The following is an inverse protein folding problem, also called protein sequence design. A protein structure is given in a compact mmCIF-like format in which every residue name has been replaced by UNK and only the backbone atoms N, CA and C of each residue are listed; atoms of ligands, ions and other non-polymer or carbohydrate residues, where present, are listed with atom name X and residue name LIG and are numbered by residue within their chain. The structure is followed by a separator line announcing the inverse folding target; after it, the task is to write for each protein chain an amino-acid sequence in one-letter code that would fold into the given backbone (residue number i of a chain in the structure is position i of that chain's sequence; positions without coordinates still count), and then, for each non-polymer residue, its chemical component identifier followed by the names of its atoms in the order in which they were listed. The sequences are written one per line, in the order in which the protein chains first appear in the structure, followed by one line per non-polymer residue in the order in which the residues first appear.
data_IF_116377282512
#
_entry.id   IF_116377282512
#
_cell.length_a   1.000
_cell.length_b   1.000
_cell.length_c   1.000
_cell.angle_alpha   90.00
_cell.angle_beta   90.00
_cell.angle_gamma   90.00
#
_symmetry.space_group_name_H-M   'P 1'
#
loop_
_entity.id
_entity.type
_entity.pdbx_description
1 polymer ?
#
# COMPACT_ATOMS: atom_id res chain seq x y z
N UNK A 1 7.34 -8.35 9.87
CA UNK A 1 6.92 -7.62 8.78
C UNK A 1 7.80 -7.61 8.13
N UNK A 2 7.63 -7.62 6.79
CA UNK A 2 8.88 -7.71 5.72
C UNK A 2 8.75 -6.31 4.80
N UNK A 3 9.37 -5.64 4.27
CA UNK A 3 9.35 -4.12 4.39
C UNK A 3 10.74 -4.09 3.95
N UNK A 4 10.54 -3.01 2.58
CA UNK A 4 11.94 -2.53 1.84
C UNK A 4 12.46 -1.32 2.51
N UNK A 5 13.99 -0.87 2.08
CA UNK A 5 14.54 -0.22 3.12
C UNK A 5 15.06 0.84 1.67
N UNK A 6 15.19 1.86 1.52
CA UNK A 6 15.71 3.27 0.85
C UNK A 6 16.23 4.03 1.47
N UNK A 7 17.59 4.12 0.66
CA UNK A 7 18.37 5.08 1.47
C UNK A 7 19.23 6.21 0.71
N UNK A 8 19.47 7.47 0.80
CA UNK A 8 20.62 7.99 0.02
C UNK A 8 21.05 9.35 1.12
N UNK A 9 21.86 9.82 0.95
CA UNK A 9 22.78 10.89 1.45
C UNK A 9 21.73 11.68 2.47
N UNK A 10 20.38 12.05 2.28
CA UNK A 10 19.29 13.09 2.49
C UNK A 10 17.78 12.23 3.47
N UNK A 11 17.89 10.82 3.29
CA UNK A 11 16.29 10.38 3.42
C UNK A 11 16.49 9.19 3.71
N UNK A 12 16.05 8.25 4.74
CA UNK A 12 16.00 6.79 4.54
C UNK A 12 14.23 6.77 4.88
N UNK A 13 14.15 5.61 3.90
CA UNK A 13 12.79 5.30 3.65
C UNK A 13 12.17 4.02 3.85
N UNK A 14 11.49 3.69 4.92
CA UNK A 14 10.66 2.52 4.92
C UNK A 14 9.85 2.11 4.42
N UNK A 15 9.34 1.12 3.60
CA UNK A 15 7.79 0.78 3.14
C UNK A 15 7.70 -0.73 3.33
N UNK A 16 6.12 -1.24 4.28
CA UNK A 16 5.85 -2.36 4.65
C UNK A 16 5.49 -3.30 2.98
N UNK A 17 5.81 -4.12 2.68
CA UNK A 17 5.11 -5.09 1.48
C UNK A 17 3.69 -5.03 1.89
N UNK A 18 3.11 -5.05 2.88
CA UNK A 18 1.43 -4.99 3.45
C UNK A 18 1.12 -3.76 3.04
N UNK A 19 0.50 -3.63 1.49
CA UNK A 19 -0.20 -2.44 1.38
C UNK A 19 0.88 -1.57 0.52
N UNK A 20 1.90 -2.06 0.29
CA UNK A 20 3.11 -1.16 0.02
C UNK A 20 2.82 0.18 0.12
N UNK A 21 2.53 0.02 1.71
CA UNK A 21 2.62 1.25 2.33
C UNK A 21 4.10 2.18 2.52
N UNK A 22 4.19 3.22 2.57
CA UNK A 22 5.34 4.12 3.03
C UNK A 22 5.12 4.29 4.50
N UNK A 23 5.83 3.62 5.95
CA UNK A 23 5.82 3.34 7.08
C UNK A 23 6.99 5.16 7.76
N UNK A 24 8.01 5.14 7.06
CA UNK A 24 8.79 5.60 7.80
C UNK A 24 9.81 6.35 6.86
N UNK A 25 10.24 7.69 6.91
CA UNK A 25 10.53 8.71 6.03
C UNK A 25 11.24 9.81 6.94
N UNK A 26 12.32 9.38 7.28
CA UNK A 26 13.97 9.68 8.43
C UNK A 26 14.75 10.74 7.47
N UNK A 27 15.09 11.94 8.03
CA UNK A 27 16.19 12.69 7.84
C UNK A 27 17.22 11.83 7.87
N UNK A 28 18.25 11.34 7.24
CA UNK A 28 19.44 10.51 7.39
C UNK A 28 20.63 11.40 8.55
N UNK A 29 20.77 12.27 8.15
CA UNK A 29 21.75 13.11 9.01
C UNK A 29 21.43 13.16 10.92
N UNK A 30 19.82 13.83 10.51
CA UNK A 30 19.03 14.19 11.95
C UNK A 30 18.29 13.54 12.91
N UNK A 31 17.78 12.26 11.99
CA UNK A 31 16.32 11.10 12.27
C UNK A 31 15.42 11.65 12.50
N UNK A 32 14.82 12.85 12.04
CA UNK A 32 14.27 13.36 12.07
C UNK A 32 13.21 12.55 11.31
N UNK A 33 11.55 12.14 12.28
CA UNK A 33 10.77 11.53 11.21
C UNK A 33 9.51 12.21 10.48
N UNK A 34 9.77 12.30 9.49
CA UNK A 34 8.64 12.95 8.74
C UNK A 34 6.97 12.78 8.28
N UNK A 35 6.77 11.46 8.73
CA UNK A 35 5.32 10.62 8.76
C UNK A 35 4.92 10.23 10.01
N UNK A 36 3.76 10.12 10.07
CA UNK A 36 2.74 10.22 11.40
C UNK A 36 3.55 8.92 11.96
N UNK A 37 3.41 8.46 13.56
CA UNK A 37 4.39 7.52 13.77
C UNK A 37 3.33 6.46 14.27
N UNK A 38 1.90 5.72 13.64
CA UNK A 38 1.28 5.19 13.94
C UNK A 38 0.46 4.60 15.45
N UNK A 39 0.27 5.72 15.93
CA UNK A 39 0.39 5.90 17.29
C UNK A 39 -0.97 4.67 17.55
N UNK A 40 -1.49 3.54 17.68
CA UNK A 40 -2.38 2.73 17.92
C UNK A 40 -4.12 3.10 18.64
N UNK A 41 -3.08 4.42 19.23
CA UNK A 41 -4.32 4.97 20.23
C UNK A 41 -5.66 6.31 19.19
N UNK A 42 -4.83 6.64 18.17
CA UNK A 42 -5.32 7.42 17.46
C UNK A 42 -5.56 6.82 16.46
N UNK A 43 -4.52 6.16 15.44
CA UNK A 43 -4.34 5.81 13.83
C UNK A 43 -3.01 4.86 14.03
N UNK A 44 -3.28 3.61 13.06
CA UNK A 44 -2.67 2.70 13.13
C UNK A 44 -1.95 3.04 11.84
N UNK A 45 -2.84 3.43 11.03
CA UNK A 45 -2.04 3.90 9.29
C UNK A 45 -1.08 4.76 9.32
N UNK A 46 -0.15 5.07 8.30
CA UNK A 46 0.62 5.79 7.76
C UNK A 46 0.37 6.83 6.41
N UNK A 47 0.39 5.75 5.54
CA UNK A 47 0.05 6.39 4.07
C UNK A 47 -0.64 5.83 3.30
N UNK A 48 -1.49 4.89 3.47
CA UNK A 48 -2.66 3.47 2.62
C UNK A 48 -2.77 3.89 1.76
N UNK A 49 -2.47 2.59 0.61
CA UNK A 49 -2.64 2.59 -0.76
C UNK A 49 -3.50 2.76 -1.02
N UNK A 50 -4.53 3.47 -1.51
CA UNK A 50 -6.09 3.38 -1.93
C UNK A 50 -6.81 2.77 -3.35
N UNK A 51 -6.32 1.62 -3.28
CA UNK A 51 -7.05 1.17 -4.52
C UNK A 51 -7.54 -0.26 -4.67
N UNK A 52 -8.35 -0.38 -5.64
CA UNK A 52 -9.18 0.11 -6.45
C UNK A 52 -10.08 1.53 -6.60
N UNK A 53 -10.90 1.67 -5.63
CA UNK A 53 -11.25 3.02 -4.50
C UNK A 53 -11.02 3.70 -3.83
N UNK A 54 -11.59 4.70 -3.69
CA UNK A 54 -11.28 5.73 -2.71
C UNK A 54 -12.33 5.71 -1.68
N UNK A 55 -12.71 5.76 -1.05
CA UNK A 55 -13.80 5.75 0.16
C UNK A 55 -14.47 4.38 -0.23
N UNK A 56 -16.09 4.93 0.11
CA UNK A 56 -17.06 3.65 -0.05
C UNK A 56 -17.88 3.76 -1.04
N UNK A 57 -17.75 2.88 -2.06
CA UNK A 57 -18.71 2.28 -3.25
C UNK A 57 -20.20 2.34 -3.56
N UNK A 58 -20.92 3.00 -3.63
CA UNK A 58 -22.78 3.02 -3.64
C UNK A 58 -23.02 1.67 -3.80
N UNK A 59 -23.72 0.49 -2.66
CA UNK A 59 -23.90 -0.93 -2.86
C UNK A 59 -22.08 -1.67 -2.57
N UNK A 60 -21.15 -1.13 -1.91
CA UNK A 60 -19.89 -1.81 -1.39
C UNK A 60 -19.53 -2.39 -2.81
N UNK A 61 -20.04 -2.52 -4.22
CA UNK A 61 -18.98 -3.26 -5.12
C UNK A 61 -18.94 -2.26 -6.70
N UNK A 62 -17.77 -2.46 -6.94
CA UNK A 62 -17.20 -2.63 -8.26
C UNK A 62 -18.23 -2.64 -9.45
N UNK A 63 -19.33 -2.71 -10.65
CA UNK A 63 -19.83 -2.93 -11.18
C UNK A 63 -18.66 -2.56 -12.80
N UNK A 64 -18.49 -3.82 -13.24
CA UNK A 64 -18.07 -3.82 -14.72
C UNK A 64 -18.91 -5.20 -15.81
N UNK A 65 -19.53 -4.90 -16.63
CA UNK A 65 -19.31 -5.91 -17.92
C UNK A 65 -20.74 -6.58 -17.54
N UNK A 66 -21.61 -5.81 -16.18
CA UNK A 66 -22.76 -7.09 -16.03
C UNK A 66 -22.54 -7.40 -14.52
N UNK A 67 -21.25 -7.51 -14.56
CA UNK A 67 -20.74 -8.45 -13.08
C UNK A 67 -20.59 -7.33 -11.68
N UNK A 68 -20.92 -7.69 -10.74
CA UNK A 68 -20.41 -6.66 -9.60
C UNK A 68 -19.18 -7.70 -8.94
N UNK A 69 -17.99 -6.75 -8.47
CA UNK A 69 -17.10 -6.89 -7.52
C UNK A 69 -17.45 -6.10 -6.39
N UNK A 70 -17.35 -7.30 -5.29
CA UNK A 70 -17.55 -6.68 -4.09
C UNK A 70 -16.04 -5.58 -4.00
N UNK A 71 -16.46 -4.66 -2.67
CA UNK A 71 -15.34 -3.85 -2.59
C UNK A 71 -15.44 -3.19 -0.68
N UNK A 72 -14.66 -3.52 0.14
CA UNK A 72 -14.43 -2.92 1.53
C UNK A 72 -14.00 -1.73 0.97
N UNK A 73 -14.49 -0.29 2.24
CA UNK A 73 -13.58 0.84 2.16
C UNK A 73 -12.15 1.26 1.45
N UNK A 74 -12.08 1.66 0.50
CA UNK A 74 -10.94 1.79 0.04
C UNK A 74 -9.97 0.65 -0.23
N UNK A 75 -11.17 -0.54 -1.23
CA UNK A 75 -10.44 -1.50 -1.87
C UNK A 75 -9.85 -1.96 -0.97
N UNK A 76 -8.68 -2.83 -2.00
CA UNK A 76 -7.96 -3.88 -1.49
C UNK A 76 -6.25 -3.67 -1.03
N UNK A 77 -5.76 -3.00 -2.04
CA UNK A 77 -4.66 -2.73 -2.06
C UNK A 77 -3.93 -2.29 -0.67
N UNK A 78 -4.28 -2.02 0.25
CA UNK A 78 -3.71 -1.56 1.76
C UNK A 78 -4.02 -2.48 2.53
N UNK A 79 -4.67 -4.08 2.17
CA UNK A 79 -4.21 -5.21 2.96
C UNK A 79 -4.11 -6.03 2.22
N UNK A 80 -3.71 -6.14 1.21
CA UNK A 80 -2.79 -7.06 0.21
C UNK A 80 -1.06 -7.00 0.68
N UNK A 81 -0.55 -7.94 0.29
CA UNK A 81 1.20 -8.31 0.38
C UNK A 81 1.73 -8.17 -0.71
N UNK A 82 2.42 -7.01 -0.74
CA UNK A 82 3.16 -7.12 -2.66
C UNK A 82 4.52 -7.72 -2.56
N UNK A 83 4.47 -7.98 -4.07
CA UNK A 83 5.85 -8.48 -4.33
C UNK A 83 6.99 -7.89 -4.51
N UNK A 84 8.17 -8.07 -4.00
CA UNK A 84 9.21 -7.18 -4.76
C UNK A 84 9.69 -7.02 -6.16
N UNK A 85 10.00 -7.22 -7.26
CA UNK A 85 9.67 -7.12 -8.28
C UNK A 85 11.42 -6.34 -8.85
N UNK A 86 11.80 -5.00 -8.06
CA UNK A 86 13.18 -4.74 -8.38
C UNK A 86 13.12 -3.80 -6.96
N UNK A 87 14.39 -3.63 -6.75
CA UNK A 87 14.74 -3.13 -5.37
C UNK A 87 16.49 -3.12 -6.05
N UNK A 88 16.85 -1.92 -5.16
CA UNK A 88 18.37 -1.04 -5.26
C UNK A 88 18.24 0.22 -3.71
N UNK A 89 19.67 0.22 -3.87
CA UNK A 89 19.49 1.54 -2.55
C UNK A 89 18.60 2.38 -2.48
N UNK A 90 17.87 3.08 -3.82
CA UNK A 90 17.48 4.10 -4.07
C UNK A 90 16.12 4.47 -4.76
N UNK A 91 15.46 2.74 -5.24
CA UNK A 91 14.56 2.31 -5.62
C UNK A 91 14.03 0.91 -5.56
N UNK A 92 12.84 0.97 -4.97
CA UNK A 92 11.96 -0.17 -5.34
C UNK A 92 10.60 -0.30 -6.24
N UNK A 93 10.57 -1.53 -6.52
CA UNK A 93 8.81 -1.72 -7.51
C UNK A 93 8.37 -2.92 -6.83
N UNK A 94 7.41 -2.41 -6.21
CA UNK A 94 6.12 -3.32 -5.49
C UNK A 94 4.94 -3.85 -6.79
N UNK A 95 4.44 -4.49 -6.89
CA UNK A 95 3.73 -5.57 -7.45
C UNK A 95 2.32 -6.04 -6.68
N UNK A 96 1.27 -5.90 -6.85
CA UNK A 96 0.25 -7.29 -6.55
C UNK A 96 -0.11 -7.36 -8.30
N UNK A 97 -0.54 -8.94 -8.05
CA UNK A 97 -0.82 -9.26 -9.67
C UNK A 97 -2.70 -10.01 -8.99
N UNK A 98 -3.12 -9.07 -9.33
CA UNK A 98 -4.73 -9.06 -9.30
C UNK A 98 -5.62 -10.52 -9.32
N UNK A 99 -5.19 -11.31 -10.11
CA UNK A 99 -5.81 -12.23 -10.72
C UNK A 99 -5.26 -13.28 -9.56
N UNK A 100 -4.37 -12.97 -8.66
CA UNK A 100 -3.98 -14.11 -7.92
C UNK A 100 -4.57 -13.95 -6.52
N UNK A 101 -5.21 -12.83 -6.29
CA UNK A 101 -5.93 -12.42 -5.34
C UNK A 101 -7.51 -13.65 -5.42
N UNK A 102 -7.82 -13.86 -6.66
CA UNK A 102 -9.32 -14.32 -6.77
C UNK A 102 -9.70 -13.86 -7.98
N UNK A 103 -10.47 -14.64 -8.67
CA UNK A 103 -11.12 -14.24 -9.98
C UNK A 103 -12.96 -13.17 -9.92
N UNK A 104 -12.64 -13.17 -8.90
CA UNK A 104 -14.10 -11.91 -8.15
C UNK A 104 -13.90 -10.76 -7.96
N UNK A 105 -12.27 -10.74 -7.57
CA UNK A 105 -11.81 -9.68 -6.94
C UNK A 105 -11.95 -8.29 -7.42
N UNK A 106 -11.32 -8.33 -8.83
CA UNK A 106 -11.05 -7.26 -9.95
C UNK A 106 -10.99 -7.55 -10.86
N UNK A 107 -11.62 -6.72 -11.60
CA UNK A 107 -12.29 -7.69 -13.85
C UNK A 107 -10.99 -7.03 -14.36
N UNK A 108 -9.16 -6.23 -14.03
CA UNK A 108 -8.37 -6.06 -14.57
C UNK A 108 -7.07 -6.76 -14.09
N UNK A 109 -6.54 -6.86 -14.54
CA UNK A 109 -4.73 -7.39 -14.19
C UNK A 109 -4.08 -5.71 -14.11
#
# INVERSE_FOLDING_TARGET
MQQVKLKNQSLEVTINLLGAEVRSVKNSVTAHEYMWDANPAFWSGVSPVLFPVVGKTTAGVLKFAGKDYPQGNHGFARSSVFSVIESSPTKAILQIVTSELGADVYPFN
#
